data_IF_983364957628
#
_entry.id   IF_983364957628
#
_cell.length_a   1.000
_cell.length_b   1.000
_cell.length_c   1.000
_cell.angle_alpha   90.00
_cell.angle_beta   90.00
_cell.angle_gamma   90.00
#
_symmetry.space_group_name_H-M   'P 1'
#
loop_
_entity.id
_entity.type
_entity.pdbx_description
1 polymer ?
#
# COMPACT_ATOMS: atom_id res chain seq x y z
N UNK A 1 24.03 -25.18 -19.27
CA UNK A 1 24.27 -24.96 -17.78
C UNK A 1 23.42 -23.75 -17.63
N UNK A 2 22.00 -23.83 -17.19
CA UNK A 2 21.45 -22.33 -16.67
C UNK A 2 21.94 -22.04 -15.17
N UNK A 3 22.63 -20.92 -15.24
CA UNK A 3 23.52 -20.20 -13.84
C UNK A 3 21.76 -19.93 -12.75
N UNK A 4 21.22 -20.75 -11.83
CA UNK A 4 20.33 -19.60 -11.09
C UNK A 4 20.70 -18.72 -10.59
N UNK A 5 20.50 -17.59 -10.43
CA UNK A 5 21.17 -16.69 -9.65
C UNK A 5 20.45 -16.82 -8.36
N UNK A 6 20.88 -17.42 -7.39
CA UNK A 6 20.57 -17.53 -5.85
C UNK A 6 20.64 -16.12 -5.21
N UNK A 7 19.24 -15.49 -5.12
CA UNK A 7 19.51 -14.09 -4.71
C UNK A 7 19.50 -14.75 -3.20
N UNK A 8 20.22 -13.83 -2.21
CA UNK A 8 20.26 -13.94 -1.37
C UNK A 8 18.74 -13.57 -0.38
N UNK A 9 18.04 -12.51 -1.06
CA UNK A 9 16.20 -12.82 -0.49
C UNK A 9 15.96 -13.88 -0.72
N UNK A 10 15.87 -14.76 -2.16
CA UNK A 10 15.29 -16.05 -2.18
C UNK A 10 15.72 -16.93 -1.28
N UNK A 11 16.72 -17.18 -0.78
CA UNK A 11 17.05 -17.72 0.35
C UNK A 11 16.57 -17.34 1.46
N UNK A 12 16.69 -16.13 1.47
CA UNK A 12 15.95 -15.61 3.32
C UNK A 12 14.36 -16.20 3.31
N UNK A 13 13.73 -16.23 2.45
CA UNK A 13 11.94 -16.45 2.21
C UNK A 13 12.29 -17.59 2.39
N UNK A 14 12.53 -18.53 2.01
CA UNK A 14 12.59 -20.07 1.36
C UNK A 14 13.08 -20.70 3.03
N UNK A 15 14.13 -20.12 3.86
CA UNK A 15 14.60 -20.19 5.37
C UNK A 15 13.25 -20.14 5.50
N UNK A 16 12.52 -19.10 5.98
CA UNK A 16 11.37 -19.03 6.87
C UNK A 16 10.45 -19.57 6.74
N UNK A 17 9.66 -20.37 5.57
CA UNK A 17 9.09 -21.05 4.87
C UNK A 17 9.64 -22.28 5.56
N UNK A 18 10.19 -22.68 5.58
CA UNK A 18 11.53 -24.35 5.96
C UNK A 18 11.20 -23.88 7.76
N UNK A 19 11.33 -23.03 7.98
CA UNK A 19 11.61 -22.84 9.74
C UNK A 19 9.75 -23.13 10.28
N UNK A 20 9.05 -22.32 9.72
CA UNK A 20 7.28 -22.69 9.42
C UNK A 20 7.05 -24.18 8.96
N UNK A 21 8.12 -25.23 8.35
CA UNK A 21 7.47 -26.24 7.81
C UNK A 21 6.36 -26.89 8.74
N UNK A 22 6.45 -27.85 9.93
CA UNK A 22 5.96 -28.62 9.95
C UNK A 22 4.39 -27.87 11.01
N UNK A 23 4.06 -26.83 10.75
CA UNK A 23 2.92 -25.64 11.31
C UNK A 23 2.21 -25.90 9.95
N UNK A 24 2.54 -25.78 8.46
CA UNK A 24 2.25 -25.95 7.08
C UNK A 24 1.99 -27.38 7.02
N UNK A 25 2.49 -28.50 7.06
CA UNK A 25 2.44 -29.68 7.22
C UNK A 25 1.25 -30.31 7.95
N UNK A 26 1.42 -29.84 9.09
CA UNK A 26 0.08 -30.17 10.25
C UNK A 26 -1.31 -29.56 9.83
N UNK A 27 -1.35 -28.29 9.40
CA UNK A 27 -2.42 -28.16 8.65
C UNK A 27 -2.79 -28.70 7.30
N UNK A 28 -2.42 -29.33 6.33
CA UNK A 28 -2.18 -29.85 5.54
C UNK A 28 -2.78 -31.72 5.66
N UNK A 29 -2.31 -32.19 6.89
CA UNK A 29 -3.50 -33.16 7.47
C UNK A 29 -4.32 -33.23 7.96
N UNK A 30 -5.01 -31.65 7.90
CA UNK A 30 -6.21 -31.69 8.83
C UNK A 30 -7.09 -31.11 8.01
N UNK A 31 -6.88 -30.17 7.06
CA UNK A 31 -7.50 -29.26 6.19
C UNK A 31 -6.88 -29.80 4.36
N UNK A 32 -8.07 -30.26 3.81
CA UNK A 32 -7.13 -30.72 2.13
C UNK A 32 -7.24 -29.45 1.61
N UNK A 33 -5.78 -29.56 0.69
CA UNK A 33 -5.54 -28.19 -0.19
C UNK A 33 -6.48 -28.31 -1.36
N UNK A 34 -6.80 -26.73 -1.94
CA UNK A 34 -5.83 -25.75 -1.39
C UNK A 34 -6.41 -25.36 -0.89
N UNK A 35 -5.52 -24.66 0.14
CA UNK A 35 -5.88 -23.34 1.12
C UNK A 35 -5.11 -22.09 1.51
N UNK A 36 -6.11 -21.29 2.12
CA UNK A 36 -5.09 -19.79 2.27
C UNK A 36 -4.57 -20.16 3.75
N UNK A 37 -3.08 -19.63 4.01
CA UNK A 37 -2.69 -19.73 5.68
C UNK A 37 -2.35 -18.08 5.84
N UNK A 38 -3.27 -17.51 7.17
CA UNK A 38 -2.62 -16.45 7.64
C UNK A 38 -1.56 -16.60 8.46
N UNK A 39 -0.35 -15.79 8.54
CA UNK A 39 0.71 -15.76 8.86
C UNK A 39 0.62 -14.76 9.57
N UNK A 40 0.60 -14.46 10.75
CA UNK A 40 0.01 -13.32 11.97
C UNK A 40 1.35 -12.99 12.36
N UNK A 41 2.60 -13.37 12.47
CA UNK A 41 4.17 -13.39 12.89
C UNK A 41 4.55 -12.42 11.81
N UNK A 42 4.40 -13.24 10.51
CA UNK A 42 4.82 -12.80 9.40
C UNK A 42 4.75 -10.92 9.29
N UNK A 43 3.00 -10.87 9.10
CA UNK A 43 2.26 -9.63 8.62
C UNK A 43 2.84 -8.58 10.54
N UNK A 44 3.03 -9.16 11.78
CA UNK A 44 3.87 -8.13 12.89
C UNK A 44 5.13 -7.78 12.07
N UNK A 45 5.80 -8.99 12.11
CA UNK A 45 7.07 -8.29 11.96
C UNK A 45 7.26 -6.99 10.56
N UNK A 46 6.71 -7.58 9.41
CA UNK A 46 6.30 -6.12 8.60
C UNK A 46 5.38 -5.32 8.96
N UNK A 47 5.02 -4.90 9.65
CA UNK A 47 3.96 -3.74 10.63
C UNK A 47 5.10 -2.97 11.34
N UNK A 48 5.96 -3.85 12.12
CA UNK A 48 7.24 -3.13 13.23
C UNK A 48 8.08 -2.76 12.58
N UNK A 49 8.55 -3.38 11.03
CA UNK A 49 9.78 -3.06 10.70
C UNK A 49 9.29 -1.26 9.66
N UNK A 50 8.22 -1.60 9.15
CA UNK A 50 7.54 -0.09 8.69
C UNK A 50 7.91 0.91 9.28
N UNK A 51 7.09 0.46 10.33
CA UNK A 51 6.70 1.85 11.64
C UNK A 51 8.03 2.25 11.81
N UNK A 52 8.65 1.34 12.66
CA UNK A 52 9.78 1.86 13.25
C UNK A 52 10.67 2.50 12.42
N UNK A 53 11.22 2.01 10.96
CA UNK A 53 12.32 2.32 9.81
C UNK A 53 11.64 4.24 9.65
N UNK A 54 10.40 4.44 9.86
CA UNK A 54 9.43 5.13 9.58
C UNK A 54 9.77 6.22 10.30
N UNK A 55 9.36 5.87 11.29
CA UNK A 55 8.84 6.88 12.77
C UNK A 55 11.21 7.35 13.44
N UNK A 56 11.94 6.64 12.83
CA UNK A 56 13.43 6.91 13.46
C UNK A 56 13.71 8.14 12.55
N UNK A 57 13.25 8.27 11.31
CA UNK A 57 13.74 9.73 10.20
C UNK A 57 12.52 10.55 10.65
N UNK A 58 11.21 10.50 10.98
CA UNK A 58 9.75 11.26 10.83
C UNK A 58 9.60 11.41 12.00
N UNK A 59 9.85 11.80 13.06
CA UNK A 59 9.33 12.20 14.53
C UNK A 59 7.62 11.88 14.08
N UNK A 60 6.90 13.20 13.43
CA UNK A 60 5.33 12.68 13.27
C UNK A 60 4.62 11.67 12.78
N UNK A 61 5.16 10.94 12.35
CA UNK A 61 4.62 9.56 11.33
C UNK A 61 3.54 8.78 12.07
N UNK A 62 2.52 8.65 11.02
CA UNK A 62 1.52 7.76 10.93
C UNK A 62 1.27 7.04 10.22
N UNK A 63 1.39 5.31 10.48
CA UNK A 63 0.83 4.53 8.93
C UNK A 63 -0.59 3.99 9.16
N UNK A 64 -1.33 4.30 7.59
CA UNK A 64 -2.26 3.41 7.37
C UNK A 64 -2.42 2.58 6.48
N UNK A 65 -3.02 1.26 6.98
CA UNK A 65 -2.76 -0.18 6.06
C UNK A 65 -3.86 0.52 4.95
N UNK A 66 -3.49 0.08 3.87
CA UNK A 66 -4.38 0.14 2.62
C UNK A 66 -5.15 -1.32 2.47
N UNK A 67 -6.33 -1.01 3.23
CA UNK A 67 -7.63 -2.17 3.20
C UNK A 67 -7.87 -3.06 1.52
N UNK A 68 -7.43 -1.62 0.28
CA UNK A 68 -8.01 -2.52 -0.97
C UNK A 68 -6.66 -3.81 -1.08
N UNK A 69 -5.39 -3.74 -0.87
CA UNK A 69 -4.79 -4.56 -0.93
C UNK A 69 -5.37 -6.21 -0.29
N UNK A 70 -5.84 -6.26 0.50
CA UNK A 70 -6.64 -7.26 1.59
C UNK A 70 -7.11 -7.06 2.63
N UNK A 71 -8.84 -6.83 1.99
CA UNK A 71 -9.50 -6.81 3.17
C UNK A 71 -9.93 -7.39 4.17
N UNK A 72 -9.27 -8.96 4.26
CA UNK A 72 -9.61 -10.40 4.93
C UNK A 72 -9.70 -9.33 6.48
N UNK A 73 -10.96 -9.84 7.10
CA UNK A 73 -10.93 -9.17 8.78
C UNK A 73 -9.64 -9.75 9.48
N UNK A 74 -9.30 -10.84 9.31
CA UNK A 74 -8.35 -11.08 10.25
C UNK A 74 -6.89 -9.89 10.25
N UNK A 75 -6.59 -9.93 8.99
CA UNK A 75 -5.71 -8.54 8.32
C UNK A 75 -5.60 -7.00 8.59
N UNK A 76 -6.78 -6.67 8.73
CA UNK A 76 -7.71 -5.44 8.59
C UNK A 76 -7.82 -5.43 10.43
N UNK A 77 -8.03 -6.02 11.30
CA UNK A 77 -7.96 -6.25 12.83
C UNK A 77 -6.88 -6.19 13.06
N UNK A 78 -5.75 -7.25 12.84
CA UNK A 78 -4.25 -6.98 13.00
C UNK A 78 -3.65 -5.82 12.42
N UNK A 79 -3.91 -4.94 11.86
CA UNK A 79 -3.21 -3.82 11.68
C UNK A 79 -4.13 -2.60 12.70
N UNK A 80 -5.29 -2.38 12.86
CA UNK A 80 -5.35 -1.89 13.91
C UNK A 80 -4.86 -2.20 14.83
N UNK A 81 -5.49 -3.34 15.85
CA UNK A 81 -4.51 -3.77 17.00
C UNK A 81 -2.88 -3.53 16.96
N UNK A 82 -2.31 -3.19 15.94
CA UNK A 82 -1.32 -2.90 16.12
C UNK A 82 -0.67 -1.20 16.03
N UNK A 83 -1.96 -0.77 16.50
CA UNK A 83 -1.81 1.20 15.81
C UNK A 83 -1.72 1.34 15.09
N UNK A 84 -2.01 0.75 13.56
CA UNK A 84 -2.38 1.74 12.63
C UNK A 84 -3.42 2.24 11.88
N UNK A 85 -3.75 2.96 11.40
CA UNK A 85 -5.06 3.71 11.00
C UNK A 85 -5.18 2.45 9.66
N UNK A 86 -6.13 2.87 9.28
CA UNK A 86 -6.91 2.56 7.43
C UNK A 86 -7.48 3.37 6.73
N UNK A 87 -6.49 3.01 5.37
CA UNK A 87 -6.61 3.61 4.52
C UNK A 87 -7.95 2.92 3.52
N UNK A 88 -8.78 3.39 3.49
CA UNK A 88 -10.36 2.76 2.70
C UNK A 88 -10.82 3.50 1.34
N UNK A 89 -11.20 2.21 0.58
CA UNK A 89 -11.27 3.16 -0.61
C UNK A 89 -12.96 2.93 -1.42
N UNK A 90 -13.00 2.29 -0.60
CA UNK A 90 -15.33 2.09 -0.63
C UNK A 90 -16.01 2.20 0.93
N UNK A 91 -17.65 2.08 0.74
CA UNK A 91 -18.30 2.01 1.94
C UNK A 91 -18.18 0.62 2.50
N UNK A 92 -17.71 -0.14 1.06
CA UNK A 92 -17.70 -1.65 1.98
C UNK A 92 -16.31 -1.60 3.22
N UNK A 93 -15.40 -0.99 2.36
CA UNK A 93 -13.82 -1.35 3.12
C UNK A 93 -13.82 -0.49 4.29
N UNK A 94 -14.78 0.86 4.24
CA UNK A 94 -15.01 1.34 5.40
C UNK A 94 -15.86 0.50 6.66
N UNK A 95 -16.79 -0.13 5.84
CA UNK A 95 -17.46 -1.04 7.00
C UNK A 95 -16.45 -1.96 7.88
N UNK A 96 -15.85 -2.81 6.65
CA UNK A 96 -14.82 -3.86 7.51
C UNK A 96 -13.92 -2.84 8.51
N UNK A 97 -13.36 -1.45 8.29
CA UNK A 97 -13.05 -0.75 9.33
C UNK A 97 -13.49 -0.15 10.29
N UNK A 98 -14.86 -0.17 10.28
CA UNK A 98 -15.33 0.15 11.51
C UNK A 98 -15.84 -0.94 12.40
N UNK A 99 -15.95 -1.98 11.46
CA UNK A 99 -15.80 -3.37 12.30
C UNK A 99 -14.86 -4.17 13.17
N UNK A 100 -14.31 -3.55 12.51
CA UNK A 100 -12.13 -3.87 13.38
C UNK A 100 -11.93 -2.59 14.60
N UNK A 101 -13.35 -2.22 14.57
CA UNK A 101 -12.96 -0.90 15.61
C UNK A 101 -11.49 0.29 15.16
N UNK A 102 -11.56 0.79 13.82
CA UNK A 102 -10.63 1.52 13.91
C UNK A 102 -11.04 2.68 14.39
N UNK A 103 -9.71 3.74 14.74
CA UNK A 103 -10.39 4.98 15.06
C UNK A 103 -9.39 6.30 14.39
N UNK A 104 -9.09 5.20 13.31
CA UNK A 104 -8.41 6.77 12.81
C UNK A 104 -8.37 6.03 10.97
N UNK A 105 -9.47 6.89 10.05
CA UNK A 105 -9.61 6.27 8.85
C UNK A 105 -9.56 7.49 7.87
N UNK A 106 -8.88 7.22 6.77
CA UNK A 106 -8.72 7.90 5.57
C UNK A 106 -9.36 7.42 4.46
N UNK A 107 -10.51 8.25 3.94
CA UNK A 107 -11.06 7.89 2.81
C UNK A 107 -10.77 8.42 1.41
N UNK A 108 -10.17 7.42 0.73
CA UNK A 108 -10.13 8.37 -0.61
C UNK A 108 -10.75 7.10 -1.61
N UNK A 109 -11.49 7.95 -2.43
CA UNK A 109 -12.02 6.78 -3.85
C UNK A 109 -12.12 8.12 -4.42
N UNK A 110 -11.93 8.08 -6.20
CA UNK A 110 -11.84 9.15 -6.94
C UNK A 110 -13.33 9.39 -7.81
N UNK A 111 -14.22 8.30 -7.05
CA UNK A 111 -15.57 8.15 -7.68
C UNK A 111 -16.42 7.39 -6.38
N UNK A 112 -16.48 9.03 -5.30
CA UNK A 112 -17.58 9.34 -4.19
C UNK A 112 -19.43 9.79 -4.80
N UNK A 113 -20.00 9.07 -4.43
CA UNK A 113 -21.29 9.33 -4.59
C UNK A 113 -22.26 10.26 -3.77
N UNK A 114 -22.48 11.04 -4.03
CA UNK A 114 -23.43 11.96 -2.58
C UNK A 114 -23.98 11.10 -1.48
N UNK A 115 -24.31 9.56 -1.79
CA UNK A 115 -24.76 8.97 -0.61
C UNK A 115 -23.76 7.99 0.14
N UNK A 116 -22.33 7.80 -0.65
CA UNK A 116 -21.21 7.66 -0.25
C UNK A 116 -20.70 8.90 0.92
N UNK A 117 -20.68 9.87 0.58
CA UNK A 117 -20.67 11.17 1.14
C UNK A 117 -21.26 11.36 2.31
N UNK A 118 -22.26 11.21 2.37
CA UNK A 118 -23.56 11.44 3.72
C UNK A 118 -23.30 9.84 4.47
N UNK A 119 -22.83 8.70 3.79
CA UNK A 119 -22.73 8.14 4.91
C UNK A 119 -21.17 8.07 5.56
N UNK A 120 -20.62 8.19 5.13
CA UNK A 120 -19.29 9.16 5.35
C UNK A 120 -19.10 9.79 6.62
N UNK A 121 -20.13 10.80 6.34
CA UNK A 121 -20.13 12.02 7.23
C UNK A 121 -20.42 11.71 8.39
N UNK A 122 -21.82 10.53 8.79
CA UNK A 122 -21.81 9.83 9.89
C UNK A 122 -20.98 9.80 11.07
N UNK A 123 -19.59 9.39 10.38
CA UNK A 123 -18.51 8.62 10.74
C UNK A 123 -17.36 10.25 11.10
N UNK A 124 -17.70 10.93 10.94
CA UNK A 124 -16.41 12.39 10.84
C UNK A 124 -15.67 12.61 11.61
N UNK A 125 -16.04 11.78 12.97
CA UNK A 125 -15.09 12.27 13.95
C UNK A 125 -14.31 11.30 13.99
N UNK A 126 -14.10 9.95 13.34
CA UNK A 126 -13.13 8.92 12.99
C UNK A 126 -12.70 9.24 11.74
N UNK A 127 -13.37 9.70 10.22
CA UNK A 127 -12.41 9.60 9.06
C UNK A 127 -12.50 10.96 8.28
N UNK A 128 -11.18 11.24 8.24
CA UNK A 128 -10.98 12.33 7.13
C UNK A 128 -10.81 11.74 5.81
N UNK A 129 -11.77 12.67 5.00
CA UNK A 129 -12.01 12.33 3.42
C UNK A 129 -10.57 12.96 2.75
N UNK A 130 -10.19 12.20 1.83
CA UNK A 130 -9.06 12.83 0.58
C UNK A 130 -9.89 13.43 -0.67
N UNK A 131 -10.30 14.65 -0.93
CA UNK A 131 -10.76 14.96 -1.88
C UNK A 131 -10.26 14.47 -3.37
N UNK A 132 -10.77 14.50 -4.60
CA UNK A 132 -10.01 14.45 -5.66
C UNK A 132 -10.47 15.34 -6.79
N UNK A 133 -11.25 15.68 -6.50
CA UNK A 133 -11.65 16.90 -7.46
C UNK A 133 -12.27 18.26 -7.38
N UNK A 134 -12.08 19.72 -7.86
CA UNK A 134 -13.33 20.67 -7.30
C UNK A 134 -14.51 20.07 -7.71
N UNK A 135 -15.24 18.84 -8.62
CA UNK A 135 -16.59 19.20 -8.26
C UNK A 135 -17.07 18.08 -7.06
N UNK A 136 -16.18 17.34 -6.42
CA UNK A 136 -16.29 16.63 -5.28
C UNK A 136 -16.14 17.41 -3.90
N UNK A 137 -15.54 18.66 -4.37
CA UNK A 137 -15.33 19.87 -3.40
C UNK A 137 -16.57 20.70 -2.99
N UNK A 138 -17.38 21.17 -3.90
CA UNK A 138 -18.23 21.59 -4.09
C UNK A 138 -19.60 21.12 -3.45
N UNK A 139 -19.63 19.48 -3.77
CA UNK A 139 -20.66 18.16 -3.82
C UNK A 139 -21.06 18.22 -1.90
N UNK A 140 -19.25 17.80 -1.22
CA UNK A 140 -19.14 17.89 0.44
C UNK A 140 -19.56 19.30 0.75
N UNK A 141 -18.86 20.42 0.38
CA UNK A 141 -19.45 21.19 1.09
C UNK A 141 -20.55 21.43 0.86
N UNK A 142 -21.23 21.73 0.14
CA UNK A 142 -23.02 21.44 0.12
C UNK A 142 -23.23 21.05 1.35
N UNK A 143 -23.27 19.31 0.82
CA UNK A 143 -23.72 18.62 2.21
C UNK A 143 -23.16 18.77 3.57
N UNK A 144 -22.02 19.05 3.82
CA UNK A 144 -21.72 19.68 5.49
C UNK A 144 -22.66 20.77 5.45
N UNK A 145 -22.75 21.85 4.50
CA UNK A 145 -23.62 23.14 5.06
C UNK A 145 -24.84 22.67 5.58
N UNK A 146 -25.31 21.63 4.72
CA UNK A 146 -27.06 21.24 5.31
C UNK A 146 -27.02 20.57 6.21
N UNK A 147 -26.09 19.45 6.39
CA UNK A 147 -26.33 18.81 7.61
C UNK A 147 -25.34 18.93 8.89
N UNK A 148 -24.91 20.76 8.40
CA UNK A 148 -23.85 21.18 10.03
C UNK A 148 -22.75 20.05 10.39
N UNK A 149 -21.99 19.14 9.75
CA UNK A 149 -21.72 18.71 10.41
C UNK A 149 -19.86 19.14 9.78
N UNK A 150 -18.99 19.29 11.13
CA UNK A 150 -17.50 19.41 10.67
C UNK A 150 -17.18 18.38 10.36
N UNK A 151 -16.16 18.32 9.05
CA UNK A 151 -15.39 17.09 8.67
C UNK A 151 -13.91 17.87 8.46
N UNK A 152 -12.72 17.21 8.51
CA UNK A 152 -11.46 17.31 8.44
C UNK A 152 -10.76 16.81 6.81
N UNK A 153 -10.31 17.66 6.05
CA UNK A 153 -10.34 16.91 4.81
C UNK A 153 -9.14 17.09 4.47
N UNK A 154 -8.40 16.28 3.25
CA UNK A 154 -7.31 16.11 2.65
C UNK A 154 -7.69 16.84 1.05
N UNK A 155 -6.32 17.34 0.00
CA UNK A 155 -6.77 17.26 -1.01
C UNK A 155 -5.42 16.20 -1.63
N UNK A 156 -5.82 15.57 -2.62
CA UNK A 156 -5.36 14.39 -3.55
C UNK A 156 -4.65 15.32 -4.85
N UNK A 157 -3.13 15.70 -4.95
CA UNK A 157 -2.32 16.03 -5.90
C UNK A 157 -1.76 15.45 -7.24
N UNK A 158 -1.21 16.03 -8.02
CA UNK A 158 -0.46 14.83 -8.56
C UNK A 158 0.66 16.10 -9.52
N UNK A 159 1.56 15.77 -9.49
CA UNK A 159 3.08 16.75 -10.04
C UNK A 159 3.83 15.70 -11.06
N UNK A 160 4.59 16.42 -11.90
CA UNK A 160 5.56 16.32 -13.09
C UNK A 160 5.56 14.89 -12.74
N UNK A 161 6.66 14.74 -11.71
CA UNK A 161 6.65 13.24 -10.87
C UNK A 161 6.10 12.46 -11.01
N UNK A 162 4.80 12.71 -11.87
CA UNK A 162 3.60 11.75 -11.83
C UNK A 162 3.81 10.74 -12.87
N UNK A 163 4.16 11.56 -14.21
CA UNK A 163 4.55 11.22 -15.59
C UNK A 163 2.95 10.89 -15.59
N UNK A 164 2.81 10.01 -16.60
CA UNK A 164 1.53 10.14 -17.43
C UNK A 164 0.39 9.34 -16.27
N UNK A 165 0.60 9.30 -14.71
CA UNK A 165 -0.17 8.69 -13.04
C UNK A 165 -1.24 9.97 -13.08
N UNK A 166 -1.87 10.75 -13.97
CA UNK A 166 -2.58 12.08 -13.72
C UNK A 166 -3.88 11.98 -13.65
N UNK A 167 -4.51 10.70 -13.78
CA UNK A 167 -5.93 10.56 -13.54
C UNK A 167 -6.29 10.96 -12.13
N UNK A 168 -5.96 10.91 -11.08
CA UNK A 168 -6.44 11.01 -9.84
C UNK A 168 -5.63 12.44 -9.19
N UNK A 169 -6.81 13.24 -8.67
CA UNK A 169 -6.53 14.50 -7.68
C UNK A 169 -6.61 15.34 -9.01
N UNK A 170 -6.27 16.84 -8.47
CA UNK A 170 -5.70 17.98 -9.19
C UNK A 170 -4.46 18.07 -9.64
N UNK A 171 -4.09 18.99 -10.35
CA UNK A 171 -2.62 19.60 -10.96
C UNK A 171 -1.95 20.74 -9.56
N UNK A 172 -0.84 19.74 -8.94
CA UNK A 172 -0.84 20.86 -8.48
C UNK A 172 -0.86 22.63 -8.36
N UNK A 173 -0.54 22.94 -9.38
CA UNK A 173 -0.80 24.43 -9.98
C UNK A 173 -2.19 25.08 -9.11
N UNK A 174 -3.17 24.15 -9.52
CA UNK A 174 -5.00 24.25 -8.95
C UNK A 174 -4.81 23.85 -7.24
N UNK A 175 -3.40 23.78 -6.65
CA UNK A 175 -3.85 23.48 -4.89
C UNK A 175 -4.32 25.11 -4.58
N UNK A 176 -3.58 26.13 -4.90
CA UNK A 176 -3.84 27.34 -4.22
C UNK A 176 -5.58 27.75 -4.23
N UNK A 177 -5.80 27.66 -5.67
CA UNK A 177 -7.34 27.85 -6.01
C UNK A 177 -8.30 26.84 -5.63
N UNK A 178 -8.14 25.89 -5.16
CA UNK A 178 -8.52 24.47 -4.19
C UNK A 178 -8.81 25.01 -3.18
N UNK A 179 -7.92 25.75 -2.30
CA UNK A 179 -7.32 26.34 -0.98
C UNK A 179 -8.50 26.92 -0.75
N UNK A 180 -8.25 28.06 -1.32
CA UNK A 180 -9.76 29.10 -1.23
C UNK A 180 -10.89 29.28 -1.96
N UNK A 181 -10.99 27.69 -2.67
CA UNK A 181 -12.38 27.63 -2.66
C UNK A 181 -12.69 26.61 -1.15
N UNK A 182 -12.31 25.49 -0.86
CA UNK A 182 -12.64 25.22 0.61
C UNK A 182 -13.06 26.39 1.73
N UNK A 183 -11.92 27.11 1.54
CA UNK A 183 -12.41 27.90 2.94
C UNK A 183 -14.00 28.58 2.60
N UNK A 184 -14.63 28.53 1.36
CA UNK A 184 -15.99 29.23 1.29
C UNK A 184 -17.15 28.57 2.29
N UNK A 185 -16.43 26.96 2.71
CA UNK A 185 -17.55 25.91 3.74
C UNK A 185 -16.73 25.53 4.80
N UNK A 186 -17.60 26.48 5.72
CA UNK A 186 -17.03 26.64 7.31
C UNK A 186 -17.03 25.31 8.07
N UNK A 187 -17.76 24.10 7.45
CA UNK A 187 -17.92 22.87 8.09
C UNK A 187 -17.01 22.05 7.44
N UNK A 188 -15.91 22.47 6.52
CA UNK A 188 -14.85 21.67 5.82
C UNK A 188 -13.46 22.50 6.23
N UNK A 189 -12.96 21.39 7.06
CA UNK A 189 -11.65 22.08 7.91
C UNK A 189 -10.64 21.21 6.61
N UNK A 190 -10.09 22.06 5.52
CA UNK A 190 -9.20 21.79 5.00
C UNK A 190 -7.72 21.65 5.86
N UNK A 191 -7.04 20.82 5.71
CA UNK A 191 -5.71 21.19 6.03
C UNK A 191 -4.79 19.62 5.86
N UNK A 192 -5.65 18.65 5.08
CA UNK A 192 -4.35 17.77 4.67
C UNK A 192 -4.24 17.93 3.22
N UNK A 193 -2.70 17.91 2.63
CA UNK A 193 -2.58 17.40 1.56
C UNK A 193 -1.95 15.71 0.90
N UNK A 194 -2.69 15.17 -0.07
CA UNK A 194 -2.35 13.88 0.16
C UNK A 194 -1.57 13.42 -1.72
N UNK A 195 -0.48 13.03 -1.95
CA UNK A 195 -0.13 12.31 -3.17
C UNK A 195 0.11 10.85 -2.95
N UNK A 196 -0.24 10.42 -4.41
CA UNK A 196 0.29 8.76 -4.40
C UNK A 196 0.56 8.09 -6.11
N UNK A 197 1.62 7.13 -5.47
CA UNK A 197 1.51 6.92 -6.88
C UNK A 197 2.33 5.18 -6.49
N UNK A 198 1.96 4.17 -7.28
CA UNK A 198 1.80 3.21 -6.96
C UNK A 198 3.27 2.00 -7.62
N UNK A 199 3.93 1.54 -7.34
CA UNK A 199 4.86 0.78 -7.62
C UNK A 199 6.44 1.49 -7.38
N UNK A 200 6.94 2.17 -6.33
CA UNK A 200 7.67 3.23 -6.50
C UNK A 200 8.60 1.96 -6.46
N UNK A 201 9.69 2.08 -7.70
CA UNK A 201 10.87 0.94 -7.30
C UNK A 201 11.97 2.20 -7.50
N UNK A 202 11.76 3.58 -7.11
CA UNK A 202 12.56 4.05 -6.33
C UNK A 202 12.51 5.14 -5.56
N UNK A 203 13.08 6.46 -4.46
CA UNK A 203 13.05 6.71 -4.26
C UNK A 203 12.13 8.31 -4.30
N UNK A 204 13.07 7.99 -6.12
CA UNK A 204 12.67 9.59 -6.85
C UNK A 204 11.26 10.49 -6.84
N UNK A 205 9.83 9.17 -7.01
CA UNK A 205 8.96 9.97 -6.77
C UNK A 205 8.61 10.69 -5.23
N UNK A 206 8.74 10.02 -4.40
CA UNK A 206 8.70 10.97 -3.58
C UNK A 206 9.46 12.11 -2.95
N UNK A 207 10.80 11.80 -3.34
CA UNK A 207 11.76 13.14 -3.11
C UNK A 207 11.09 14.71 -4.24
N UNK A 208 11.43 13.98 -5.19
CA UNK A 208 10.67 14.89 -6.38
C UNK A 208 9.43 15.57 -6.36
N UNK A 209 8.34 14.50 -5.60
CA UNK A 209 7.06 15.25 -5.50
C UNK A 209 7.39 16.16 -4.08
N UNK A 210 7.80 15.90 -2.71
CA UNK A 210 7.95 16.57 -1.45
C UNK A 210 8.81 17.98 -1.80
N UNK A 211 9.98 18.15 -2.64
CA UNK A 211 10.53 19.01 -3.34
C UNK A 211 9.56 20.15 -3.83
N UNK A 212 9.19 19.45 -5.02
CA UNK A 212 8.21 20.14 -5.80
C UNK A 212 6.58 20.88 -5.18
N UNK A 213 6.30 20.18 -4.84
CA UNK A 213 4.88 21.05 -3.73
C UNK A 213 5.69 21.40 -2.48
N UNK A 214 6.71 21.69 -1.75
CA UNK A 214 7.44 22.75 -0.92
C UNK A 214 7.59 24.23 -1.41
N UNK A 215 8.10 23.81 -2.93
CA UNK A 215 8.66 25.38 -3.57
C UNK A 215 7.16 25.77 -4.49
N UNK A 216 6.30 24.93 -4.66
CA UNK A 216 4.89 25.27 -4.70
C UNK A 216 4.32 26.46 -3.34
N UNK A 217 4.16 25.02 -2.46
CA UNK A 217 3.89 25.81 -1.38
C UNK A 217 4.37 27.39 -0.93
N UNK A 218 5.40 27.41 -0.83
CA UNK A 218 6.49 28.91 -0.42
C UNK A 218 6.01 29.91 -1.37
N UNK A 219 6.22 29.72 -2.91
CA UNK A 219 5.88 30.87 -3.56
C UNK A 219 4.20 31.46 -3.79
N UNK A 220 3.22 30.58 -3.54
CA UNK A 220 1.88 30.37 -3.39
C UNK A 220 0.80 30.75 -2.19
N UNK A 221 1.54 30.04 -1.57
CA UNK A 221 0.81 30.21 -0.09
C UNK A 221 1.31 30.95 1.11
N UNK A 222 0.16 32.02 1.67
CA UNK A 222 0.34 33.00 3.16
C UNK A 222 0.88 32.51 3.79
N UNK A 223 1.18 33.05 5.25
CA UNK A 223 1.89 32.59 5.94
C UNK A 223 1.00 31.32 6.44
N UNK A 224 -0.51 31.84 6.92
CA UNK A 224 -1.26 31.32 7.86
C UNK A 224 -2.11 30.13 6.76
N UNK A 225 -2.15 30.19 5.34
CA UNK A 225 -2.35 29.15 4.63
C UNK A 225 -1.48 27.92 5.05
N UNK A 226 0.04 28.25 4.87
CA UNK A 226 0.90 27.36 5.46
C UNK A 226 0.97 26.49 6.80
N UNK A 227 0.42 27.59 8.27
CA UNK A 227 0.02 26.93 9.30
C UNK A 227 -1.36 26.51 9.13
N UNK A 228 -1.77 26.47 8.28
CA UNK A 228 -3.24 25.34 8.26
C UNK A 228 -2.60 24.21 7.40
N UNK A 229 -1.77 23.85 6.83
CA UNK A 229 -1.36 22.53 6.43
C UNK A 229 -0.48 21.64 7.87
N UNK A 230 -2.04 21.00 8.48
CA UNK A 230 -1.54 20.17 9.42
C UNK A 230 -1.06 18.62 9.09
N UNK A 231 -1.62 18.24 7.93
CA UNK A 231 -1.39 16.88 7.07
C UNK A 231 -0.81 16.64 6.13
N UNK A 232 0.40 15.60 5.69
CA UNK A 232 0.98 15.34 4.47
C UNK A 232 0.70 13.75 4.41
N UNK A 233 0.31 13.54 3.01
CA UNK A 233 -0.17 11.98 3.27
C UNK A 233 0.54 11.98 1.86
N UNK A 234 1.79 10.91 1.91
CA UNK A 234 2.40 10.61 0.94
C UNK A 234 2.64 9.06 0.57
N UNK A 235 0.96 8.70 0.49
CA UNK A 235 0.45 7.59 -0.02
C UNK A 235 1.33 6.06 0.27
N UNK A 236 0.91 5.17 -0.65
CA UNK A 236 1.63 3.93 -0.50
C UNK A 236 3.08 3.79 -1.62
N UNK A 237 2.85 2.87 -2.46
CA UNK A 237 3.41 1.99 -3.49
C UNK A 237 5.16 1.66 -3.14
N UNK A 238 5.41 0.93 -1.78
CA UNK A 238 6.36 0.62 -1.34
C UNK A 238 6.82 -0.71 -1.74
N UNK A 239 7.56 -1.03 -2.53
CA UNK A 239 7.66 -2.33 -2.87
C UNK A 239 8.75 -3.19 -2.04
N UNK A 240 8.27 -4.40 -1.44
CA UNK A 240 8.69 -5.56 -0.84
C UNK A 240 9.99 -6.20 -1.37
N UNK A 241 11.11 -5.86 -0.07
CA UNK A 241 12.58 -6.19 -1.00
C UNK A 241 12.72 -7.94 -1.30
N UNK A 242 12.25 -8.61 -0.59
CA UNK A 242 12.34 -9.95 -0.23
C UNK A 242 12.09 -10.65 -1.56
N UNK A 243 10.62 -10.22 -2.35
CA UNK A 243 9.55 -11.22 -2.96
C UNK A 243 9.60 -10.72 -4.36
N UNK A 244 9.96 -9.12 -5.07
CA UNK A 244 9.43 -8.46 -5.71
C UNK A 244 10.48 -8.67 -7.20
N UNK A 245 10.08 -9.81 -8.27
CA UNK A 245 10.84 -10.28 -9.17
C UNK A 245 10.00 -10.62 -10.40
N UNK A 246 10.45 -10.04 -11.20
CA UNK A 246 9.96 -10.41 -12.99
C UNK A 246 9.82 -11.17 -13.76
N UNK A 247 9.22 -12.05 -13.86
CA UNK A 247 9.80 -13.37 -14.76
C UNK A 247 9.78 -12.31 -16.75
N UNK A 248 11.06 -12.23 -17.01
CA UNK A 248 11.46 -11.88 -18.36
C UNK A 248 11.32 -13.11 -19.39
N UNK A 249 11.04 -13.00 -19.84
CA UNK A 249 10.86 -13.92 -21.16
C UNK A 249 11.48 -13.33 -22.65
N UNK A 250 12.50 -14.17 -23.01
CA UNK A 250 13.36 -13.59 -24.10
C UNK A 250 12.98 -14.67 -25.11
N UNK A 251 11.79 -14.79 -26.34
CA UNK A 251 11.97 -15.17 -27.52
C UNK A 251 11.04 -16.77 -26.90
N UNK A 252 11.45 -17.85 -27.42
CA UNK A 252 11.32 -18.91 -27.35
C UNK A 252 11.79 -19.87 -26.25
N UNK A 253 12.43 -19.02 -25.16
CA UNK A 253 13.56 -19.61 -24.18
C UNK A 253 12.84 -19.40 -22.90
N UNK A 254 12.92 -20.36 -21.52
CA UNK A 254 12.34 -20.76 -20.46
C UNK A 254 12.45 -19.38 -19.90
N UNK A 255 11.79 -18.18 -19.12
CA UNK A 255 11.19 -17.25 -18.92
C UNK A 255 12.60 -17.43 -17.45
N UNK A 256 13.26 -15.89 -17.18
CA UNK A 256 14.51 -15.96 -16.30
C UNK A 256 14.07 -15.38 -15.57
N UNK A 257 13.70 -15.66 -14.09
CA UNK A 257 13.60 -14.61 -13.29
C UNK A 257 14.71 -13.77 -12.72
N UNK A 258 14.32 -12.02 -12.65
CA UNK A 258 15.04 -11.10 -12.88
C UNK A 258 14.48 -10.31 -11.46
N UNK A 259 15.02 -10.59 -10.15
CA UNK A 259 15.16 -9.99 -9.29
C UNK A 259 15.46 -8.62 -9.35
N UNK A 260 14.63 -7.09 -9.04
CA UNK A 260 14.60 -6.05 -9.08
C UNK A 260 15.81 -5.77 -8.35
N UNK A 261 16.60 -4.90 -8.01
CA UNK A 261 17.23 -4.31 -7.22
C UNK A 261 16.41 -3.58 -6.15
N UNK A 262 15.79 -4.05 -5.54
CA UNK A 262 14.97 -3.23 -4.61
C UNK A 262 15.37 -2.61 -3.26
N UNK A 263 15.08 -1.72 -3.44
CA UNK A 263 15.00 -0.13 -2.05
C UNK A 263 15.11 -0.86 -1.00
N UNK A 264 15.35 -1.24 0.25
CA UNK A 264 14.96 -1.62 1.31
C UNK A 264 14.08 -0.14 2.14
N UNK A 265 13.35 -0.85 2.80
CA UNK A 265 11.68 0.20 3.66
C UNK A 265 12.83 1.58 4.54
N UNK A 266 13.61 1.31 4.90
CA UNK A 266 15.23 1.64 5.84
C UNK A 266 15.13 2.97 4.63
N UNK A 267 16.09 2.57 3.65
CA UNK A 267 16.32 3.69 2.48
C UNK A 267 14.99 4.56 2.13
N UNK A 268 13.91 3.92 1.86
CA UNK A 268 12.87 4.63 1.66
C UNK A 268 12.60 5.66 3.01
N UNK A 269 12.57 5.39 3.77
CA UNK A 269 12.51 6.45 5.01
C UNK A 269 13.16 7.24 5.56
N UNK A 270 14.65 6.96 5.25
CA UNK A 270 15.53 7.94 5.15
C UNK A 270 15.91 8.67 4.23
N UNK A 271 15.10 8.71 3.31
CA UNK A 271 15.47 9.51 1.58
C UNK A 271 14.19 10.67 2.13
N UNK A 272 12.71 9.83 2.37
CA UNK A 272 11.69 10.78 2.61
C UNK A 272 11.87 11.35 3.90
N UNK A 273 12.21 11.30 5.11
CA UNK A 273 12.56 11.87 5.90
C UNK A 273 13.52 13.11 6.06
N UNK A 274 14.78 12.94 4.84
CA UNK A 274 15.53 13.80 5.03
C UNK A 274 14.83 14.82 3.58
N UNK A 275 14.03 14.42 2.65
CA UNK A 275 13.50 15.56 2.04
C UNK A 275 12.38 16.27 2.88
N UNK A 276 11.77 15.58 3.59
CA UNK A 276 10.73 16.49 4.87
C UNK A 276 11.34 17.25 5.48
N UNK A 277 12.62 16.95 6.12
CA UNK A 277 13.67 17.86 7.02
C UNK A 277 13.99 19.17 6.24
N UNK A 278 14.29 18.95 4.76
CA UNK A 278 14.96 19.79 3.99
C UNK A 278 13.88 21.21 3.42
N UNK A 279 12.40 19.93 3.19
CA UNK A 279 11.93 21.18 2.09
C UNK A 279 10.39 20.99 2.87
N UNK A 280 9.88 20.50 4.31
CA UNK A 280 8.34 20.80 4.59
C UNK A 280 8.65 21.53 5.93
N UNK A 281 9.99 21.08 6.77
CA UNK A 281 9.60 21.35 8.38
C UNK A 281 10.33 23.10 8.28
N UNK A 282 11.10 24.01 7.48
CA UNK A 282 11.04 25.08 7.54
C UNK A 282 9.80 26.13 7.32
N UNK A 283 8.94 25.25 6.42
CA UNK A 283 7.64 26.17 5.85
C UNK A 283 6.20 25.56 7.05
N UNK A 284 6.27 24.10 6.72
CA UNK A 284 4.75 23.42 7.86
C UNK A 284 5.69 22.67 8.91
N UNK A 285 4.33 23.17 9.64
CA UNK A 285 4.16 21.85 11.10
C UNK A 285 3.56 20.31 10.69
N UNK A 286 3.42 19.84 10.08
CA UNK A 286 2.69 18.89 9.69
C UNK A 286 3.28 17.43 10.03
N UNK A 287 1.67 16.96 10.40
CA UNK A 287 1.79 14.96 10.58
C UNK A 287 2.08 14.81 9.46
N UNK A 288 3.14 13.55 9.19
CA UNK A 288 3.13 12.91 8.08
C UNK A 288 2.78 11.62 7.86
N UNK A 289 1.90 10.85 6.90
CA UNK A 289 1.23 10.41 7.03
C UNK A 289 2.01 9.09 5.27
N UNK A 290 1.42 7.81 5.90
CA UNK A 290 1.52 6.78 4.84
C UNK A 290 0.81 5.33 4.89
N UNK A 291 0.54 5.32 3.52
CA UNK A 291 -0.51 4.33 3.21
C UNK A 291 -0.01 3.03 2.35
N UNK A 292 1.13 2.24 3.40
CA UNK A 292 1.61 0.55 2.68
C UNK A 292 0.51 -0.15 3.01
N UNK A 293 0.10 -0.84 1.79
CA UNK A 293 -0.71 -2.18 1.79
C UNK A 293 0.58 -3.15 0.85
N UNK A 294 0.78 -3.13 0.35
CA UNK A 294 1.97 -4.43 -0.13
C UNK A 294 2.98 -4.80 0.55
N UNK A 295 3.27 -3.71 1.19
CA UNK A 295 4.54 -4.07 2.10
C UNK A 295 4.36 -5.00 3.39
N UNK A 296 3.10 -4.56 3.70
CA UNK A 296 2.76 -5.04 5.22
C UNK A 296 1.83 -6.28 4.77
N UNK A 297 1.43 -6.72 3.19
CA UNK A 297 0.17 -8.14 3.29
C UNK A 297 1.43 -9.08 2.38
N UNK A 298 2.64 -8.87 1.94
CA UNK A 298 3.54 -9.85 1.60
C UNK A 298 3.96 -10.63 2.42
N UNK A 299 4.30 -11.10 3.55
CA UNK A 299 4.60 -11.71 4.54
C UNK A 299 3.15 -12.39 5.41
N UNK A 300 2.01 -12.06 5.07
CA UNK A 300 0.96 -12.29 6.05
C UNK A 300 0.22 -12.87 5.58
N UNK A 301 0.12 -13.75 3.97
CA UNK A 301 -0.55 -14.70 3.81
C UNK A 301 0.17 -16.08 2.81
N UNK A 302 -0.43 -17.00 3.24
CA UNK A 302 0.67 -18.35 2.30
C UNK A 302 -0.55 -18.68 1.52
N UNK A 303 0.01 -19.50 0.28
CA UNK A 303 -1.09 -20.53 -0.48
C UNK A 303 -0.53 -22.01 0.13
N UNK A 304 -1.35 -22.75 0.30
CA UNK A 304 -0.47 -24.58 0.71
C UNK A 304 -1.57 -24.90 -0.43
N UNK A 305 -0.55 -25.51 -1.80
CA UNK A 305 -1.23 -26.41 -2.89
C UNK A 305 -0.31 -27.99 -2.81
N UNK A 306 -1.12 -28.48 -3.54
CA UNK A 306 -0.93 -30.05 -3.32
C UNK A 306 -0.44 -29.93 -4.83
N UNK A 307 1.02 -31.02 -5.17
CA UNK A 307 0.80 -31.95 -6.61
C UNK A 307 0.17 -32.91 -7.09
N UNK A 308 -0.79 -32.59 -7.64
CA UNK A 308 -2.12 -33.34 -8.20
C UNK A 308 -1.76 -34.94 -9.06
N UNK A 309 -0.60 -34.08 -10.56
CA UNK A 309 -0.13 -34.85 -11.03
C UNK A 309 1.65 -34.11 -11.61
N UNK A 310 2.58 -35.18 -12.11
CA UNK A 310 3.66 -34.92 -12.91
C UNK A 310 3.75 -35.45 -14.10
N UNK A 311 3.73 -34.31 -15.05
CA UNK A 311 3.58 -35.04 -16.19
C UNK A 311 4.57 -35.87 -16.44
N UNK A 312 6.00 -35.27 -16.31
CA UNK A 312 6.85 -35.21 -16.68
C UNK A 312 7.75 -34.16 -15.71
N UNK A 313 9.43 -34.67 -16.44
CA UNK A 313 10.25 -33.88 -15.83
C UNK A 313 10.32 -32.02 -15.59
N UNK A 314 9.29 -31.90 -16.53
CA UNK A 314 9.37 -30.12 -16.75
C UNK A 314 7.88 -29.85 -16.40
N UNK A 315 6.58 -30.01 -15.88
CA UNK A 315 5.71 -30.29 -16.00
C UNK A 315 4.82 -30.85 -14.76
N UNK A 316 4.53 -30.27 -13.82
CA UNK A 316 3.85 -30.31 -12.98
C UNK A 316 2.38 -29.56 -12.62
N UNK A 317 1.36 -30.50 -12.31
CA UNK A 317 0.45 -29.87 -11.75
C UNK A 317 -0.20 -29.62 -10.43
N UNK A 318 -0.27 -28.74 -9.87
CA UNK A 318 -1.00 -28.11 -8.74
C UNK A 318 -2.61 -28.13 -8.83
N UNK A 319 -3.19 -28.56 -7.49
CA UNK A 319 -4.42 -28.68 -7.36
C UNK A 319 -5.13 -27.54 -7.01
N UNK A 320 -4.10 -26.55 -7.17
CA UNK A 320 -4.71 -25.13 -7.42
C UNK A 320 -4.16 -23.96 -8.58
N UNK A 321 -4.60 -22.88 -8.71
CA UNK A 321 -4.00 -22.04 -10.05
C UNK A 321 -4.15 -20.28 -9.95
N UNK A 322 -4.18 -20.27 -11.05
CA UNK A 322 -4.51 -18.67 -11.13
C UNK A 322 -5.51 -17.37 -10.48
N UNK A 323 -6.60 -18.17 -10.04
CA UNK A 323 -7.86 -17.75 -9.57
C UNK A 323 -7.30 -17.69 -8.01
N UNK A 324 -6.35 -18.30 -7.62
CA UNK A 324 -6.11 -18.47 -5.78
C UNK A 324 -5.02 -16.97 -5.44
N UNK A 325 -4.46 -16.46 -6.94
CA UNK A 325 -3.08 -15.31 -6.86
C UNK A 325 -3.72 -14.00 -7.21
N UNK A 326 -5.02 -13.75 -7.98
CA UNK A 326 -5.34 -12.10 -8.46
C UNK A 326 -4.87 -11.91 -9.53
N UNK A 327 -4.61 -10.56 -9.40
CA UNK A 327 -4.38 -10.01 -10.50
C UNK A 327 -3.30 -9.91 -10.59
N UNK A 328 -2.35 -9.98 -9.72
CA UNK A 328 -0.57 -9.84 -9.94
C UNK A 328 0.08 -10.92 -11.09
N UNK A 329 -0.62 -11.82 -11.65
CA UNK A 329 -0.16 -12.81 -11.98
C UNK A 329 -0.23 -12.46 -13.51
N UNK A 330 -1.31 -11.08 -14.08
CA UNK A 330 -1.01 -10.41 -15.00
C UNK A 330 -0.11 -9.52 -15.12
N UNK A 331 0.62 -9.01 -14.10
CA UNK A 331 1.35 -8.17 -14.04
C UNK A 331 3.11 -9.06 -13.92
N UNK A 332 3.68 -10.16 -14.16
CA UNK A 332 4.21 -10.98 -14.28
C UNK A 332 5.08 -10.86 -13.40
N UNK A 333 4.55 -10.97 -11.72
CA UNK A 333 4.98 -11.10 -10.87
C UNK A 333 5.85 -12.46 -10.49
N UNK A 334 6.07 -12.91 -9.85
CA UNK A 334 6.98 -14.00 -9.31
C UNK A 334 6.35 -14.73 -8.28
N UNK A 335 5.85 -15.29 -7.78
CA UNK A 335 5.82 -16.33 -6.19
C UNK A 335 6.55 -17.37 -6.01
N UNK A 336 6.88 -17.15 -5.22
CA UNK A 336 8.02 -18.07 -4.68
C UNK A 336 7.62 -19.56 -4.20
N UNK A 337 7.55 -20.74 -5.01
CA UNK A 337 6.82 -22.10 -4.48
C UNK A 337 8.46 -22.55 -3.78
N UNK A 338 8.01 -23.39 -2.30
CA UNK A 338 8.78 -24.05 -1.83
C UNK A 338 8.05 -25.56 -1.22
N UNK A 339 8.67 -26.71 -1.84
CA UNK A 339 8.44 -27.65 -1.63
C UNK A 339 9.15 -27.97 0.06
N UNK A 340 7.57 -28.52 0.90
CA UNK A 340 7.63 -28.41 2.65
C UNK A 340 7.78 -29.73 2.59
N UNK A 341 7.23 -30.75 1.38
CA UNK A 341 7.56 -32.20 1.71
C UNK A 341 8.35 -33.09 2.06
N UNK A 342 8.99 -32.72 0.57
CA UNK A 342 10.72 -33.17 0.92
C UNK A 342 11.52 -32.01 0.21
N UNK A 343 11.53 -31.16 1.06
CA UNK A 343 12.94 -29.94 0.56
C UNK A 343 13.99 -30.21 0.19
N UNK A 344 14.32 -30.37 -0.89
CA UNK A 344 15.95 -31.15 -1.85
C UNK A 344 17.00 -29.46 -1.88
N UNK A 345 17.89 -29.24 -1.57
CA UNK A 345 19.34 -28.55 -1.82
C UNK A 345 19.22 -28.30 -3.44
N UNK A 346 18.37 -29.81 -4.12
CA UNK A 346 18.90 -29.73 -5.78
C UNK A 346 17.30 -29.08 -5.71
N UNK A 347 17.21 -27.91 -6.96
CA UNK A 347 16.37 -27.60 -7.82
C UNK A 347 16.40 -28.07 -9.45
N UNK A 348 15.31 -28.19 -9.41
CA UNK A 348 14.87 -28.38 -10.66
C UNK A 348 13.87 -27.23 -11.43
N UNK A 349 14.45 -26.83 -12.68
CA UNK A 349 13.56 -26.01 -13.71
C UNK A 349 12.30 -26.87 -14.25
N UNK A 350 10.64 -26.07 -13.69
CA UNK A 350 9.51 -27.17 -13.73
C UNK A 350 8.41 -25.95 -14.35
N UNK A 351 7.70 -26.18 -14.86
CA UNK A 351 6.45 -25.37 -14.85
C UNK A 351 5.21 -25.95 -14.27
N UNK A 352 5.18 -25.15 -13.69
CA UNK A 352 3.41 -25.50 -12.32
C UNK A 352 2.19 -25.28 -13.26
N UNK A 353 1.42 -26.11 -13.16
CA UNK A 353 0.36 -25.72 -13.67
C UNK A 353 -1.01 -26.14 -13.14
N UNK A 354 -1.87 -24.67 -13.03
CA UNK A 354 -3.32 -24.72 -12.23
C UNK A 354 -4.16 -25.82 -12.54
N UNK A 355 -5.14 -25.96 -11.85
CA UNK A 355 -6.31 -26.18 -11.63
C UNK A 355 -7.65 -25.20 -12.38
#
# INVERSE_FOLDING_TARGET
>A
MVKYTKSENLLSIVKKIILKRDKFLNLANKIPTPFYVYDKEGMDESIESFVASFQRHIPNFQSYYAVKLNHHPLIVSRAVEKGMGLDVASIRELNIALKAGAEKIVYYSPAKSGNDLKYVLKHADKVRIHIDSFNELHLLGKLTSKLKIKIEVGIRIHTPAHGLWTKYGIPLQSLRKFWEEASKYPFLKLNGIHFHQSRNKTVSFYVNTIRDLANYLKENFTSDQLKSVALVDFGGGFEHCESEGVIVRKGLHWPKYKISKNITIEEYARAIGNSIKKCFDPIINATYLSEPGRYICNNAMHIVLSVADIKDKENCILNGGVNMVGWQRFEKEYFPLVNITHPSKKERQCRMWGN
#
